data_IF_190127510043
#
_entry.id   IF_190127510043
#
_cell.length_a   1.000
_cell.length_b   1.000
_cell.length_c   1.000
_cell.angle_alpha   90.00
_cell.angle_beta   90.00
_cell.angle_gamma   90.00
#
_symmetry.space_group_name_H-M   'P 1'
#
loop_
_entity.id
_entity.type
_entity.pdbx_description
1 polymer ?
#
# COMPACT_ATOMS: atom_id res chain seq x y z
N UNK A 1 -22.23 -6.59 -23.27
CA UNK A 1 -23.80 -6.18 -22.78
C UNK A 1 -23.92 -5.16 -22.30
N UNK A 2 -23.35 -4.66 -20.63
CA UNK A 2 -23.43 -3.48 -20.16
C UNK A 2 -22.68 -2.81 -20.94
N UNK A 3 -22.04 -2.56 -21.32
CA UNK A 3 -21.10 -1.36 -22.36
C UNK A 3 -22.20 -0.59 -23.59
N UNK A 4 -23.00 -1.33 -23.69
CA UNK A 4 -24.31 -0.80 -24.63
C UNK A 4 -25.30 0.07 -23.71
N UNK A 5 -25.23 0.01 -22.55
CA UNK A 5 -27.05 0.61 -22.01
C UNK A 5 -28.12 -0.38 -21.56
N UNK A 6 -28.33 -1.31 -22.80
CA UNK A 6 -29.04 -2.36 -22.42
C UNK A 6 -28.62 -3.77 -21.58
N UNK A 7 -29.31 -2.75 -20.25
CA UNK A 7 -29.53 -3.88 -18.91
C UNK A 7 -30.94 -4.02 -18.97
N UNK A 8 -31.28 -5.51 -18.63
CA UNK A 8 -33.15 -5.51 -19.40
C UNK A 8 -32.78 -5.75 -17.42
N UNK A 9 -33.51 -4.35 -17.35
CA UNK A 9 -34.08 -4.76 -15.58
C UNK A 9 -32.97 -4.90 -14.33
N UNK A 10 -32.02 -4.05 -14.47
CA UNK A 10 -31.04 -4.09 -13.49
C UNK A 10 -30.89 -4.47 -12.35
N UNK A 11 -30.53 -5.55 -11.46
CA UNK A 11 -30.88 -5.58 -10.04
C UNK A 11 -30.01 -4.36 -8.94
N UNK A 12 -30.46 -3.72 -7.88
CA UNK A 12 -29.83 -2.69 -7.62
C UNK A 12 -28.11 -3.03 -6.93
N UNK A 13 -28.12 -4.13 -6.44
CA UNK A 13 -26.55 -4.31 -6.73
C UNK A 13 -25.74 -4.38 -7.87
N UNK A 14 -26.09 -4.37 -9.07
CA UNK A 14 -25.25 -4.17 -10.11
C UNK A 14 -25.52 -2.48 -10.53
N UNK A 15 -26.34 -2.06 -10.12
CA UNK A 15 -25.92 -0.33 -9.99
C UNK A 15 -25.42 0.23 -9.11
N UNK A 16 -25.06 -0.41 -8.28
CA UNK A 16 -24.31 0.20 -6.83
C UNK A 16 -22.99 -0.26 -7.50
N UNK A 17 -22.49 -1.28 -7.82
CA UNK A 17 -21.13 -1.90 -8.75
C UNK A 17 -20.53 -0.58 -9.85
N UNK A 18 -21.46 0.05 -10.24
CA UNK A 18 -21.60 0.97 -11.62
C UNK A 18 -20.52 2.31 -11.07
N UNK A 19 -21.35 2.69 -9.46
CA UNK A 19 -21.55 3.83 -8.28
C UNK A 19 -20.34 4.05 -7.82
N UNK A 20 -20.09 2.13 -7.44
CA UNK A 20 -18.45 2.24 -7.17
C UNK A 20 -17.34 2.53 -8.34
N UNK A 21 -17.69 1.34 -8.99
CA UNK A 21 -16.59 1.89 -10.05
C UNK A 21 -16.32 2.67 -10.81
N UNK A 22 -17.50 3.98 -10.87
CA UNK A 22 -17.23 4.79 -11.61
C UNK A 22 -17.28 6.37 -10.56
N UNK A 23 -16.83 5.71 -9.65
CA UNK A 23 -16.53 6.59 -8.53
C UNK A 23 -17.69 7.86 -8.15
N UNK A 24 -18.76 7.19 -8.56
CA UNK A 24 -20.28 8.05 -8.46
C UNK A 24 -20.78 8.26 -7.13
N UNK A 25 -21.60 9.21 -6.47
CA UNK A 25 -22.47 9.16 -5.40
C UNK A 25 -23.45 8.02 -5.59
N UNK A 26 -23.31 7.01 -4.74
CA UNK A 26 -24.68 5.93 -4.03
C UNK A 26 -26.22 6.39 -4.61
N UNK A 27 -26.65 5.45 -5.30
CA UNK A 27 -27.58 5.90 -6.63
C UNK A 27 -27.91 7.28 -7.38
N UNK A 28 -26.46 7.12 -7.86
CA UNK A 28 -26.41 8.17 -9.31
C UNK A 28 -26.41 7.15 -10.50
N UNK A 29 -26.06 5.49 -10.61
CA UNK A 29 -26.07 4.66 -11.14
C UNK A 29 -27.48 4.60 -11.51
N UNK A 30 -28.46 4.34 -10.78
CA UNK A 30 -29.75 4.09 -10.80
C UNK A 30 -30.48 5.61 -10.95
N UNK A 31 -30.44 7.11 -10.25
CA UNK A 31 -30.82 8.22 -11.57
C UNK A 31 -30.28 7.74 -12.61
N UNK A 32 -29.18 7.75 -13.12
CA UNK A 32 -28.82 7.86 -14.75
C UNK A 32 -29.60 6.87 -15.38
N UNK A 33 -30.10 5.47 -14.68
CA UNK A 33 -30.49 4.59 -15.69
C UNK A 33 -32.33 4.52 -15.41
N UNK A 34 -32.62 5.06 -14.47
CA UNK A 34 -34.51 5.37 -14.78
C UNK A 34 -34.88 6.42 -14.80
N UNK A 35 -34.49 8.05 -14.15
CA UNK A 35 -34.51 8.66 -14.36
C UNK A 35 -34.06 9.80 -15.46
N UNK A 36 -33.14 8.87 -16.46
CA UNK A 36 -31.86 9.51 -17.44
C UNK A 36 -31.50 11.19 -16.79
N UNK A 37 -30.94 11.25 -15.13
CA UNK A 37 -30.57 12.30 -14.51
C UNK A 37 -28.72 12.06 -14.96
N UNK A 38 -28.13 13.07 -14.51
CA UNK A 38 -26.58 13.24 -14.93
C UNK A 38 -26.18 12.57 -13.71
N UNK A 39 -24.88 11.64 -13.80
CA UNK A 39 -24.77 11.21 -12.30
C UNK A 39 -23.55 12.25 -11.73
N UNK A 40 -24.26 12.24 -10.37
CA UNK A 40 -22.94 12.58 -9.43
C UNK A 40 -21.79 12.54 -9.10
N UNK A 41 -20.58 12.83 -9.84
CA UNK A 41 -19.21 12.25 -10.05
C UNK A 41 -18.72 12.91 -8.69
N UNK A 42 -18.37 11.75 -7.78
CA UNK A 42 -17.36 12.10 -6.78
C UNK A 42 -16.16 11.98 -7.61
N UNK A 43 -15.39 13.39 -7.64
CA UNK A 43 -14.10 13.13 -8.11
C UNK A 43 -13.15 12.25 -7.93
N UNK A 44 -12.25 11.68 -8.77
CA UNK A 44 -11.25 11.10 -8.36
C UNK A 44 -10.23 12.19 -8.32
N UNK A 45 -10.05 11.84 -6.41
CA UNK A 45 -9.00 12.74 -6.09
C UNK A 45 -7.79 12.37 -6.54
N UNK A 46 -7.09 13.27 -7.35
CA UNK A 46 -5.61 12.64 -8.33
C UNK A 46 -4.83 12.03 -7.33
N UNK A 47 -3.78 11.33 -7.73
CA UNK A 47 -2.82 11.02 -7.48
C UNK A 47 -1.68 12.08 -6.51
N UNK A 48 -1.64 12.25 -5.15
CA UNK A 48 -0.61 13.04 -4.65
C UNK A 48 0.85 12.45 -4.77
N UNK A 49 1.72 12.82 -5.47
CA UNK A 49 2.99 12.64 -5.72
C UNK A 49 3.48 13.33 -4.24
N UNK A 50 4.08 12.42 -3.96
CA UNK A 50 5.29 13.08 -2.86
C UNK A 50 6.36 14.04 -3.16
N UNK A 51 6.51 14.95 -2.53
CA UNK A 51 7.53 15.94 -2.85
C UNK A 51 9.12 15.03 -3.58
N UNK A 52 9.08 13.93 -3.75
CA UNK A 52 9.83 13.77 -4.22
C UNK A 52 11.27 13.57 -3.11
N UNK A 53 10.74 13.38 -1.96
CA UNK A 53 11.91 12.82 -0.78
C UNK A 53 11.62 12.01 -0.38
N UNK A 54 12.33 11.36 0.58
CA UNK A 54 11.96 10.74 1.82
C UNK A 54 12.63 10.56 2.39
N UNK A 55 11.98 11.07 3.83
CA UNK A 55 13.29 11.04 5.38
C UNK A 55 13.44 9.81 5.61
N UNK A 56 14.50 9.46 5.77
CA UNK A 56 15.13 7.88 6.63
C UNK A 56 15.51 8.67 7.41
N UNK A 57 15.31 7.71 8.76
CA UNK A 57 16.20 7.62 9.79
C UNK A 57 17.46 6.94 9.91
N UNK A 58 18.37 7.43 10.42
CA UNK A 58 19.63 7.30 10.42
C UNK A 58 20.13 5.87 10.34
N UNK A 59 19.56 5.41 11.63
CA UNK A 59 19.29 3.83 11.77
C UNK A 59 19.09 2.81 10.38
N UNK A 60 17.85 3.11 10.15
CA UNK A 60 17.76 2.30 9.13
C UNK A 60 18.90 2.16 7.78
N UNK A 61 19.07 3.76 7.15
CA UNK A 61 20.62 4.10 6.74
C UNK A 61 21.82 3.59 6.62
N UNK A 62 22.28 3.16 8.38
CA UNK A 62 23.19 2.69 8.41
C UNK A 62 23.11 1.50 8.63
N UNK A 63 22.33 0.55 8.68
CA UNK A 63 21.98 -0.76 8.83
C UNK A 63 22.07 -1.48 6.91
N UNK A 64 21.54 -0.68 6.19
CA UNK A 64 21.50 -0.92 4.66
C UNK A 64 23.13 -0.93 4.49
N UNK A 65 24.35 -0.26 4.98
CA UNK A 65 25.08 0.61 4.29
C UNK A 65 26.00 -1.00 5.37
N UNK A 66 25.74 -0.86 6.26
CA UNK A 66 26.29 -2.29 6.96
C UNK A 66 26.50 -3.78 6.16
N UNK A 67 24.71 -3.90 5.87
CA UNK A 67 24.61 -4.74 5.15
C UNK A 67 25.15 -5.43 3.57
N UNK A 68 25.17 -4.01 3.06
CA UNK A 68 25.40 -3.59 1.46
C UNK A 68 27.24 -4.40 2.08
N UNK A 69 28.08 -3.82 2.84
CA UNK A 69 29.16 -4.34 3.55
C UNK A 69 29.43 -5.66 3.28
N UNK A 70 28.46 -6.00 4.17
CA UNK A 70 28.95 -7.74 4.54
C UNK A 70 28.67 -8.18 2.96
N UNK A 71 27.57 -7.83 2.53
CA UNK A 71 27.29 -8.77 1.17
C UNK A 71 28.47 -8.79 0.44
N UNK A 72 28.99 -7.60 -0.08
CA UNK A 72 30.69 -7.56 -0.39
C UNK A 72 31.57 -8.08 0.05
N UNK A 73 31.69 -8.43 1.49
CA UNK A 73 32.56 -8.93 1.62
C UNK A 73 32.48 -10.96 1.61
N UNK A 74 31.11 -11.03 1.93
CA UNK A 74 30.80 -12.45 1.34
C UNK A 74 31.25 -12.37 -0.49
N UNK A 75 30.86 -11.77 -0.87
CA UNK A 75 31.20 -12.12 -2.49
C UNK A 75 32.71 -12.33 -2.61
N UNK A 76 33.42 -11.61 -2.64
CA UNK A 76 35.15 -11.37 -2.31
C UNK A 76 35.52 -12.80 -1.45
N UNK A 77 34.77 -13.03 -0.23
CA UNK A 77 35.48 -14.18 0.23
C UNK A 77 34.74 -15.67 -0.64
N UNK A 78 34.03 -15.99 -1.77
CA UNK A 78 33.65 -16.73 -2.46
C UNK A 78 34.50 -17.07 -3.47
N UNK A 79 35.08 -15.95 -3.71
CA UNK A 79 36.57 -15.91 -4.97
C UNK A 79 37.53 -16.75 -4.17
N UNK A 80 37.99 -16.26 -2.68
CA UNK A 80 39.12 -16.87 -2.24
C UNK A 80 38.71 -17.76 -1.30
N UNK A 81 37.85 -17.99 -1.41
CA UNK A 81 37.21 -20.16 -0.57
C UNK A 81 36.78 -19.76 0.99
N UNK A 82 37.06 -18.42 1.63
CA UNK A 82 36.54 -18.38 2.81
C UNK A 82 34.79 -18.07 3.14
N UNK A 83 34.32 -17.74 1.79
CA UNK A 83 32.88 -17.71 2.34
C UNK A 83 31.73 -18.82 1.66
N UNK A 84 30.72 -19.35 2.75
CA UNK A 84 29.95 -20.20 2.00
C UNK A 84 28.90 -19.71 1.36
N UNK A 85 27.82 -20.25 -0.09
CA UNK A 85 26.78 -19.63 -0.03
C UNK A 85 25.90 -19.74 0.60
N UNK A 86 26.04 -20.16 1.83
CA UNK A 86 24.73 -19.94 3.16
C UNK A 86 25.30 -18.50 4.14
N UNK A 87 26.58 -18.07 3.96
CA UNK A 87 27.04 -16.42 4.28
C UNK A 87 26.40 -15.76 3.36
N UNK A 88 26.58 -16.06 2.05
CA UNK A 88 25.72 -14.77 1.23
C UNK A 88 23.87 -14.80 1.70
N UNK A 89 23.50 -16.16 1.52
CA UNK A 89 22.04 -15.79 1.66
C UNK A 89 21.41 -15.14 3.35
N UNK A 90 22.66 -15.22 3.99
CA UNK A 90 22.06 -14.91 5.53
C UNK A 90 22.60 -13.37 5.26
N UNK A 91 23.79 -12.59 4.42
CA UNK A 91 23.92 -11.31 4.47
C UNK A 91 22.69 -10.64 3.08
N UNK A 92 22.09 -11.83 2.15
CA UNK A 92 21.08 -11.42 1.52
C UNK A 92 19.88 -11.21 2.59
N UNK A 93 19.60 -11.79 3.41
CA UNK A 93 18.45 -11.53 4.18
C UNK A 93 18.55 -10.19 5.20
N UNK A 94 19.93 -10.33 5.37
CA UNK A 94 20.16 -8.76 6.47
C UNK A 94 19.51 -7.42 5.25
N UNK A 95 20.30 -7.76 3.50
CA UNK A 95 20.26 -6.79 2.72
C UNK A 95 18.79 -6.57 2.99
N UNK A 96 17.39 -7.79 2.68
CA UNK A 96 16.48 -7.02 2.38
C UNK A 96 15.75 -7.15 3.39
N UNK A 97 16.15 -7.32 5.28
CA UNK A 97 15.64 -6.25 5.79
C UNK A 97 15.57 -4.52 6.35
N UNK A 98 17.26 -4.21 5.88
CA UNK A 98 17.21 -3.25 5.56
C UNK A 98 16.77 -2.36 4.89
N UNK A 99 16.05 -2.78 3.39
CA UNK A 99 15.63 -2.41 2.76
C UNK A 99 14.10 -2.19 2.52
N UNK A 100 13.57 -3.40 3.47
CA UNK A 100 12.22 -3.58 3.66
C UNK A 100 11.84 -2.15 4.78
N UNK A 101 12.60 -2.22 5.36
CA UNK A 101 12.91 -0.84 6.59
C UNK A 101 12.58 0.68 6.02
N UNK A 102 13.35 1.01 4.58
CA UNK A 102 13.19 2.07 4.05
C UNK A 102 11.65 2.26 3.39
N UNK A 103 11.70 1.01 3.02
CA UNK A 103 10.73 0.90 1.38
C UNK A 103 9.56 1.20 2.18
N UNK A 104 9.25 0.66 3.71
CA UNK A 104 8.29 0.53 4.45
C UNK A 104 7.88 2.12 5.36
N UNK A 105 9.03 3.41 5.28
CA UNK A 105 8.66 4.28 5.39
C UNK A 105 7.95 5.56 4.27
N UNK A 106 8.80 5.27 2.70
CA UNK A 106 7.75 5.42 1.80
C UNK A 106 6.69 5.03 1.53
N UNK A 107 6.58 3.76 1.42
CA UNK A 107 5.27 3.46 1.72
C UNK A 107 4.26 3.97 2.25
N UNK A 108 4.39 3.47 3.43
CA UNK A 108 3.86 4.93 4.53
C UNK A 108 3.33 5.60 4.47
N UNK A 109 4.08 6.36 3.97
CA UNK A 109 4.49 7.95 3.91
C UNK A 109 3.05 8.53 2.23
N UNK A 110 3.48 7.32 1.48
CA UNK A 110 2.35 7.40 0.02
C UNK A 110 1.18 6.95 0.21
N UNK A 111 0.67 6.28 1.23
CA UNK A 111 -0.41 5.62 1.49
C UNK A 111 -1.02 6.35 2.34
N UNK A 112 -0.43 7.74 3.59
CA UNK A 112 -1.04 8.14 3.93
C UNK A 112 -1.71 9.56 3.29
N UNK A 113 -0.56 9.92 2.26
CA UNK A 113 -1.06 11.16 1.64
C UNK A 113 -2.15 10.86 0.79
N UNK A 114 -2.07 9.68 0.50
CA UNK A 114 -3.32 9.37 -1.15
C UNK A 114 -4.71 8.69 -0.11
N UNK A 115 -4.18 8.36 1.29
CA UNK A 115 -5.62 7.50 2.20
C UNK A 115 -6.86 7.86 1.52
N UNK A 116 -7.83 6.90 1.33
CA UNK A 116 -8.74 7.47 0.54
C UNK A 116 -9.03 7.78 -0.98
N UNK A 117 -8.15 7.30 -1.51
CA UNK A 117 -8.18 7.43 -2.84
C UNK A 117 -8.79 5.82 -3.21
N UNK A 118 -8.90 5.52 -4.50
CA UNK A 118 -9.06 4.25 -5.22
C UNK A 118 -7.63 3.63 -5.05
N UNK A 119 -7.62 2.37 -4.75
CA UNK A 119 -6.49 1.67 -4.75
C UNK A 119 -5.55 1.52 -5.96
N UNK A 120 -6.07 1.36 -7.42
CA UNK A 120 -5.62 1.41 -8.96
C UNK A 120 -5.08 2.46 -8.96
N UNK A 121 -4.87 4.11 -7.96
CA UNK A 121 -4.00 5.19 -8.59
C UNK A 121 -2.87 4.91 -7.10
N UNK A 122 -2.77 3.80 -6.58
CA UNK A 122 -1.25 3.59 -5.86
C UNK A 122 -0.82 2.31 -6.92
N UNK A 123 0.63 2.78 -7.20
CA UNK A 123 1.76 1.99 -7.70
C UNK A 123 1.10 0.27 -7.60
N UNK A 124 1.55 -0.21 -8.64
CA UNK A 124 1.50 -1.94 -8.85
C UNK A 124 2.93 -2.64 -7.52
N UNK A 125 3.91 -1.03 -7.55
CA UNK A 125 4.82 -2.05 -6.89
C UNK A 125 4.78 -1.87 -5.52
N UNK A 126 4.01 -0.67 -5.07
CA UNK A 126 3.40 -0.84 -3.41
C UNK A 126 2.06 -1.82 -2.94
N UNK A 127 1.37 -2.31 -4.15
CA UNK A 127 0.54 -3.29 -3.91
C UNK A 127 1.05 -4.67 -3.98
N UNK A 128 2.16 -4.92 -4.37
CA UNK A 128 2.90 -6.23 -4.49
C UNK A 128 3.73 -6.43 -3.10
N UNK A 129 4.42 -5.32 -2.67
CA UNK A 129 4.93 -5.20 -1.04
C UNK A 129 3.70 -5.60 0.04
N UNK A 130 2.71 -5.17 -0.34
CA UNK A 130 1.61 -5.55 0.50
C UNK A 130 0.42 -7.19 0.23
N UNK A 131 1.34 -7.68 -0.74
CA UNK A 131 0.39 -8.69 -0.59
C UNK A 131 0.73 -9.89 0.15
N UNK A 132 1.83 -10.28 0.52
CA UNK A 132 2.56 -11.36 1.80
C UNK A 132 1.51 -11.15 2.82
N UNK A 133 1.36 -12.62 3.53
CA UNK A 133 0.45 -12.24 4.82
C UNK A 133 1.39 -11.04 5.76
N UNK A 134 1.20 -10.94 6.86
CA UNK A 134 1.50 -10.34 7.99
C UNK A 134 1.56 -11.38 9.49
N UNK A 135 2.84 -11.97 9.23
CA UNK A 135 3.03 -13.21 10.78
C UNK A 135 2.25 -12.29 12.36
N UNK A 136 1.94 -13.15 12.93
CA UNK A 136 1.59 -13.02 14.18
C UNK A 136 3.10 -12.21 15.00
N UNK A 137 3.81 -13.02 15.04
CA UNK A 137 5.49 -12.48 15.60
C UNK A 137 6.02 -11.71 14.67
N UNK A 138 6.00 -11.04 14.06
CA UNK A 138 6.69 -10.16 13.28
C UNK A 138 6.75 -9.21 14.14
N UNK A 139 7.80 -8.10 14.36
CA UNK A 139 8.27 -7.15 15.17
C UNK A 139 7.73 -5.69 14.55
N UNK A 140 7.26 -5.68 13.16
CA UNK A 140 6.72 -4.66 12.09
C UNK A 140 5.46 -4.74 11.79
N UNK A 141 4.81 -6.03 12.59
CA UNK A 141 2.74 -6.65 12.77
C UNK A 141 1.91 -5.03 12.56
N UNK A 142 2.59 -4.70 13.55
CA UNK A 142 1.80 -3.00 13.30
C UNK A 142 1.45 -2.15 11.93
N UNK A 143 2.57 -2.08 11.51
CA UNK A 143 3.28 -1.25 10.55
C UNK A 143 2.49 -1.82 9.26
N UNK A 144 3.13 -2.94 9.54
CA UNK A 144 2.64 -3.98 8.27
C UNK A 144 0.89 -4.07 7.69
N UNK A 145 0.12 -4.26 9.38
CA UNK A 145 -1.63 -4.25 9.10
C UNK A 145 -1.69 -1.87 9.22
N UNK A 146 -1.42 -1.50 9.32
CA UNK A 146 -1.34 -0.38 8.96
C UNK A 146 -1.14 0.31 7.44
N UNK A 147 -0.16 -0.27 7.02
CA UNK A 147 -0.38 -0.04 5.90
C UNK A 147 -1.32 -0.67 4.87
N UNK A 148 -1.61 -1.67 5.23
CA UNK A 148 -2.82 -2.60 4.78
C UNK A 148 -4.32 -1.87 4.69
N UNK A 149 -4.18 -1.25 5.89
CA UNK A 149 -5.43 -0.47 6.64
C UNK A 149 -5.22 0.58 5.61
N UNK A 150 -4.24 1.44 5.37
CA UNK A 150 -4.08 2.24 4.77
C UNK A 150 -4.62 2.61 3.20
N UNK A 151 -4.28 1.29 2.29
CA UNK A 151 -4.18 1.19 1.52
C UNK A 151 -6.04 0.40 1.07
N UNK A 152 -6.65 0.03 1.55
CA UNK A 152 -8.05 -0.12 1.75
C UNK A 152 -8.20 -1.76 1.73
N UNK A 153 -7.21 -2.54 1.90
CA UNK A 153 -7.04 -4.25 2.26
C UNK A 153 -7.91 -4.63 3.76
N UNK A 154 -9.25 -5.44 2.79
CA UNK A 154 -9.71 -6.23 3.75
C UNK A 154 -8.39 -7.15 5.04
N UNK A 155 -8.94 -6.30 5.99
CA UNK A 155 -8.26 -6.88 7.27
C UNK A 155 -9.08 -7.29 8.35
N UNK A 156 -8.68 -7.96 9.19
CA UNK A 156 -9.59 -7.95 10.59
C UNK A 156 -8.46 -7.46 11.41
N UNK A 157 -9.11 -6.60 12.03
CA UNK A 157 -8.05 -5.53 13.17
C UNK A 157 -9.59 -4.89 14.49
N UNK A 158 -9.55 -5.37 15.69
CA UNK A 158 -10.42 -4.38 16.51
C UNK A 158 -10.55 -2.82 16.11
N UNK A 159 -11.79 -2.56 16.77
CA UNK A 159 -12.33 -1.04 17.17
C UNK A 159 -10.92 0.07 17.72
N UNK A 160 -10.41 -0.77 18.93
CA UNK A 160 -9.56 -0.07 19.70
C UNK A 160 -7.95 0.40 18.34
N UNK A 161 -7.92 -0.58 17.74
CA UNK A 161 -6.63 -0.78 16.57
C UNK A 161 -7.18 0.43 15.43
N UNK A 162 -8.22 0.40 14.67
CA UNK A 162 -8.82 1.03 13.79
C UNK A 162 -8.67 2.74 14.54
N UNK A 163 -9.42 2.96 15.95
CA UNK A 163 -9.04 4.16 16.22
C UNK A 163 -7.73 5.11 16.47
N UNK A 164 -7.11 3.84 16.90
CA UNK A 164 -5.41 4.37 16.36
C UNK A 164 -4.46 4.75 15.12
N UNK A 165 -4.64 4.14 14.47
CA UNK A 165 -4.41 4.20 13.20
C UNK A 165 -5.46 5.46 12.53
N UNK A 166 -6.57 5.68 12.70
CA UNK A 166 -7.21 7.05 12.53
C UNK A 166 -7.18 8.12 13.03
N UNK A 167 -6.37 7.92 14.48
CA UNK A 167 -5.73 8.94 15.05
C UNK A 167 -4.21 9.52 14.18
N UNK A 168 -3.15 8.38 14.03
CA UNK A 168 -1.69 8.37 13.16
C UNK A 168 -2.40 9.20 11.95
N UNK A 169 -3.29 8.53 10.97
CA UNK A 169 -3.17 9.42 9.89
C UNK A 169 -3.88 11.02 9.94
N UNK A 170 -4.45 11.42 11.07
CA UNK A 170 -4.93 12.47 11.12
C UNK A 170 -3.48 13.41 11.57
N UNK A 171 -2.85 12.85 12.20
CA UNK A 171 -1.82 13.63 13.15
C UNK A 171 -0.50 13.80 11.73
N UNK A 172 -0.69 12.92 11.00
CA UNK A 172 0.44 12.90 9.82
C UNK A 172 0.14 13.82 8.81
N UNK A 173 -1.14 13.90 8.40
CA UNK A 173 -1.61 15.43 7.69
C UNK A 173 -1.92 16.77 7.85
N UNK A 174 -1.43 16.90 9.21
CA UNK A 174 -0.88 17.74 10.01
C UNK A 174 0.46 18.97 9.94
N UNK A 175 1.52 17.35 9.49
CA UNK A 175 2.90 18.14 9.23
C UNK A 175 3.17 18.42 7.78
#
# INVERSE_FOLDING_TARGET
MAERGELNNPRPSTLQKFDTGLSWKPGSAANVYWESAQPVVLGRAPYKAGAGNVTVGLDPLTKLLAAQRDMHREIAGMEDGTSRVDDLRVALEKLDVAVSAIAGSFVTETLERNHGQHHKAIDSAIAALLEPPVDYDDPEREEKLYRRWLYGSPIEIDQATSRRFSRRLRDSRRR
#
